data_IF_165852141983
#
_entry.id   IF_165852141983
#
_cell.length_a   1.000
_cell.length_b   1.000
_cell.length_c   1.000
_cell.angle_alpha   90.00
_cell.angle_beta   90.00
_cell.angle_gamma   90.00
#
_symmetry.space_group_name_H-M   'P 1'
#
loop_
_entity.id
_entity.type
_entity.pdbx_description
1 polymer ?
#
# COMPACT_ATOMS: atom_id res chain seq x y z
N UNK A 1 -11.30 -6.84 4.03
CA UNK A 1 -10.17 -5.79 3.53
C UNK A 1 -9.27 -5.17 4.64
N UNK A 2 -9.89 -4.59 6.00
CA UNK A 2 -9.10 -4.13 6.72
C UNK A 2 -8.05 -5.04 7.78
N UNK A 3 -8.89 -6.78 7.83
CA UNK A 3 -8.10 -7.40 8.60
C UNK A 3 -7.18 -7.83 7.88
N UNK A 4 -7.26 -8.37 6.41
CA UNK A 4 -6.39 -8.75 5.41
C UNK A 4 -5.64 -8.04 5.26
N UNK A 5 -5.11 -6.53 5.08
CA UNK A 5 -4.20 -5.47 5.26
C UNK A 5 -3.41 -5.73 6.77
N UNK A 6 -3.95 -5.75 7.99
CA UNK A 6 -3.12 -6.29 9.27
C UNK A 6 -2.52 -7.19 9.29
N UNK A 7 -2.98 -8.64 8.80
CA UNK A 7 -2.58 -9.63 8.10
C UNK A 7 -1.37 -10.02 7.31
N UNK A 8 -1.34 -8.85 6.00
CA UNK A 8 -0.23 -8.63 5.70
C UNK A 8 0.91 -8.04 6.38
N UNK A 9 0.18 -6.87 7.30
CA UNK A 9 1.68 -6.36 8.11
C UNK A 9 2.39 -7.91 9.04
N UNK A 10 1.73 -8.69 9.62
CA UNK A 10 1.64 -10.32 10.64
C UNK A 10 2.89 -10.41 9.49
N UNK A 11 2.08 -10.85 8.12
CA UNK A 11 2.85 -12.14 7.35
C UNK A 11 4.44 -11.52 6.75
N UNK A 12 3.94 -10.41 6.34
CA UNK A 12 5.08 -9.59 6.16
C UNK A 12 6.33 -9.27 7.21
N UNK A 13 6.04 -9.43 8.59
CA UNK A 13 6.89 -9.09 9.72
C UNK A 13 7.39 -7.80 9.49
N UNK A 14 6.72 -6.74 8.84
CA UNK A 14 7.15 -5.72 8.47
C UNK A 14 7.45 -4.64 9.78
N UNK A 15 6.21 -5.07 11.19
CA UNK A 15 6.62 -4.65 12.66
C UNK A 15 8.47 -4.43 12.76
N UNK A 16 8.90 -6.25 12.47
CA UNK A 16 10.24 -6.33 13.36
C UNK A 16 11.42 -5.84 12.49
N UNK A 17 11.10 -5.73 11.41
CA UNK A 17 12.11 -5.44 10.13
C UNK A 17 12.38 -4.01 9.86
N UNK A 18 11.22 -2.86 10.49
CA UNK A 18 11.04 -1.60 11.08
C UNK A 18 11.60 -1.41 12.34
N UNK A 19 11.28 -2.00 13.24
CA UNK A 19 12.10 -2.31 14.50
C UNK A 19 13.46 -2.21 14.67
N UNK A 20 13.93 -3.46 14.00
CA UNK A 20 15.56 -3.53 13.73
C UNK A 20 16.32 -2.47 12.77
N UNK A 21 15.68 -2.16 11.91
CA UNK A 21 15.82 -0.96 11.14
C UNK A 21 16.09 0.25 11.88
N UNK A 22 15.46 0.47 12.41
CA UNK A 22 14.93 1.63 14.04
C UNK A 22 16.29 1.61 14.48
N UNK A 23 16.36 0.16 14.97
CA UNK A 23 17.57 0.48 16.03
C UNK A 23 18.65 0.54 15.55
N UNK A 24 18.57 -0.08 14.18
CA UNK A 24 20.51 -0.30 13.33
C UNK A 24 20.12 1.50 13.60
N UNK A 25 19.69 2.32 12.60
CA UNK A 25 19.47 3.75 12.59
C UNK A 25 20.31 4.58 13.53
N UNK A 26 19.93 4.19 14.99
CA UNK A 26 20.50 4.76 15.93
C UNK A 26 21.22 5.64 16.08
N UNK A 27 22.49 5.03 15.79
CA UNK A 27 23.63 5.58 16.06
C UNK A 27 24.06 6.63 14.87
N UNK A 28 23.46 6.31 13.33
CA UNK A 28 23.50 7.14 12.63
C UNK A 28 22.89 8.55 12.46
N UNK A 29 22.19 8.91 13.63
CA UNK A 29 20.94 9.78 14.11
C UNK A 29 21.88 10.93 14.47
N UNK A 30 23.36 10.57 15.50
CA UNK A 30 24.04 11.54 15.41
C UNK A 30 24.73 12.60 14.79
N UNK A 31 24.72 11.49 13.69
CA UNK A 31 25.87 12.07 12.06
C UNK A 31 24.71 12.90 11.40
N UNK A 32 25.70 14.14 10.93
CA UNK A 32 25.10 15.16 10.44
C UNK A 32 24.89 14.57 8.92
N UNK A 33 23.55 14.80 8.28
CA UNK A 33 23.12 14.49 6.63
C UNK A 33 23.03 12.51 6.44
N UNK A 34 23.64 12.23 7.35
CA UNK A 34 23.12 10.75 7.70
C UNK A 34 22.01 10.03 8.05
N UNK A 35 21.78 11.16 9.19
CA UNK A 35 20.60 10.76 10.29
C UNK A 35 19.70 10.70 9.45
N UNK A 36 19.30 12.10 8.26
CA UNK A 36 18.31 12.42 7.85
C UNK A 36 18.29 11.92 6.80
N UNK A 37 19.32 11.24 6.15
CA UNK A 37 19.06 9.79 5.04
C UNK A 37 18.56 8.46 5.39
N UNK A 38 19.04 7.97 6.73
CA UNK A 38 18.73 6.72 7.33
C UNK A 38 17.22 6.92 7.99
N UNK A 39 16.91 7.88 8.47
CA UNK A 39 15.48 8.26 8.15
C UNK A 39 14.41 8.30 7.03
N UNK A 40 14.77 8.58 6.31
CA UNK A 40 14.23 9.17 5.03
C UNK A 40 13.75 7.62 4.32
N UNK A 41 15.21 7.18 4.80
CA UNK A 41 15.29 5.33 4.24
C UNK A 41 14.28 4.64 4.73
N UNK A 42 14.16 4.59 6.00
CA UNK A 42 13.09 3.52 6.92
C UNK A 42 11.70 4.36 7.02
N UNK A 43 11.43 5.55 6.34
CA UNK A 43 9.94 6.16 6.45
C UNK A 43 9.78 5.65 4.59
N UNK A 44 9.95 5.43 3.72
CA UNK A 44 9.81 4.87 2.88
C UNK A 44 9.79 3.58 2.69
N UNK A 45 10.47 3.22 3.54
CA UNK A 45 10.12 1.70 3.36
C UNK A 45 8.67 1.36 3.97
N UNK A 46 8.37 1.98 5.07
CA UNK A 46 7.46 1.26 5.89
C UNK A 46 6.24 2.20 4.99
N UNK A 47 6.01 3.03 4.14
CA UNK A 47 5.19 3.72 3.02
C UNK A 47 5.15 2.51 2.23
N UNK A 48 6.15 1.82 1.98
CA UNK A 48 6.26 0.88 0.60
C UNK A 48 6.00 -0.97 0.94
N UNK A 49 5.80 -0.48 2.63
CA UNK A 49 4.65 -1.99 3.50
C UNK A 49 3.84 -1.74 3.20
N UNK A 50 2.92 -0.71 3.11
CA UNK A 50 1.50 -0.05 2.63
C UNK A 50 0.81 -1.04 1.52
N UNK A 51 2.12 -1.03 0.42
CA UNK A 51 1.24 -1.76 -0.41
C UNK A 51 1.52 -3.69 -0.26
N UNK A 52 2.50 -3.94 0.10
CA UNK A 52 2.30 -5.78 0.81
C UNK A 52 0.71 -6.09 1.26
N UNK A 53 0.44 -4.97 2.30
CA UNK A 53 -0.75 -4.99 2.90
C UNK A 53 -1.59 -4.43 2.66
N UNK A 54 -1.61 -4.32 1.43
CA UNK A 54 -2.78 -3.56 0.11
C UNK A 54 -3.47 -4.77 -0.49
N UNK A 55 -2.00 -5.15 -1.07
CA UNK A 55 -2.40 -6.86 -1.72
C UNK A 55 -2.82 -7.56 -1.11
N UNK A 56 -2.17 -7.88 0.07
CA UNK A 56 -3.19 -8.97 0.89
C UNK A 56 -4.76 -8.90 1.09
N UNK A 57 -4.89 -7.41 1.67
CA UNK A 57 -6.26 -7.24 1.82
C UNK A 57 -7.54 -7.55 0.30
N UNK A 58 -6.22 -7.35 -0.42
CA UNK A 58 -7.22 -7.52 -2.27
C UNK A 58 -7.04 -9.07 -2.26
N UNK A 59 -6.25 -10.06 -1.61
CA UNK A 59 -6.34 -11.60 -1.32
C UNK A 59 -8.01 -11.72 -0.95
N UNK A 60 -7.48 -10.93 0.15
CA UNK A 60 -9.05 -11.57 1.04
C UNK A 60 -10.30 -10.85 0.44
N UNK A 61 -10.45 -10.12 0.12
CA UNK A 61 -11.49 -9.37 -0.35
C UNK A 61 -12.19 -9.44 -2.20
N UNK A 62 -11.22 -9.80 -2.63
CA UNK A 62 -11.11 -10.20 -4.27
C UNK A 62 -11.94 -8.98 -5.20
N UNK A 63 -12.32 -7.99 -4.28
CA UNK A 63 -12.61 -6.59 -5.06
C UNK A 63 -11.98 -5.46 -4.64
N UNK A 64 -11.12 -4.75 -5.55
CA UNK A 64 -10.71 -3.36 -5.65
C UNK A 64 -11.53 -2.35 -5.02
N UNK A 65 -12.98 -2.26 -4.82
CA UNK A 65 -13.85 -1.11 -4.40
C UNK A 65 -14.10 -1.37 -3.28
N UNK A 66 -14.18 -3.40 -2.57
CA UNK A 66 -13.85 -3.28 -1.05
C UNK A 66 -12.82 -2.79 -0.13
N UNK A 67 -11.96 -2.43 -0.97
CA UNK A 67 -10.64 -2.27 -0.38
C UNK A 67 -10.51 -0.57 -0.27
N UNK A 68 -10.70 0.30 -1.39
CA UNK A 68 -10.87 1.50 -1.57
C UNK A 68 -11.60 2.19 -1.30
N UNK A 69 -12.94 1.29 -0.83
CA UNK A 69 -14.75 2.05 0.00
C UNK A 69 -14.13 2.18 1.58
N UNK A 70 -13.16 1.11 1.47
CA UNK A 70 -12.97 0.95 3.43
C UNK A 70 -11.59 1.90 3.69
N UNK A 71 -10.16 2.23 2.80
CA UNK A 71 -9.70 2.81 2.67
C UNK A 71 -10.17 4.40 2.70
N UNK A 72 -11.36 4.65 1.64
CA UNK A 72 -11.49 6.23 1.43
C UNK A 72 -12.40 6.62 2.67
N UNK A 73 -13.16 5.69 3.71
CA UNK A 73 -13.57 5.76 5.20
C UNK A 73 -13.06 5.91 6.03
N UNK A 74 -11.82 5.47 6.22
CA UNK A 74 -10.79 5.74 7.40
C UNK A 74 -10.32 7.40 7.17
N UNK A 75 -10.07 7.50 5.75
CA UNK A 75 -9.12 8.81 5.41
C UNK A 75 -10.57 10.03 5.51
N UNK A 76 -11.60 9.67 4.63
CA UNK A 76 -12.57 11.29 5.07
C UNK A 76 -13.72 11.09 5.98
N UNK A 77 -13.16 10.25 6.42
CA UNK A 77 -14.48 9.33 7.80
C UNK A 77 -16.19 9.11 7.15
N UNK A 78 -16.53 8.42 8.06
CA UNK A 78 -17.94 7.75 7.61
C UNK A 78 -18.97 8.87 7.93
N UNK A 79 -19.02 9.90 8.34
CA UNK A 79 -20.28 10.83 8.54
C UNK A 79 -20.81 11.79 7.31
N UNK A 80 -20.02 11.26 6.50
CA UNK A 80 -20.08 12.15 5.14
C UNK A 80 -20.48 10.86 3.40
N UNK A 81 -21.62 11.13 2.87
CA UNK A 81 -21.88 10.61 1.69
C UNK A 81 -20.49 10.23 1.02
N UNK A 82 -19.70 9.20 0.71
CA UNK A 82 -18.43 8.34 0.13
C UNK A 82 -18.50 8.01 -1.27
N UNK A 83 -18.29 8.32 -2.43
CA UNK A 83 -18.30 7.54 -3.48
C UNK A 83 -17.07 6.99 -3.89
N UNK A 84 -17.00 5.57 -3.69
CA UNK A 84 -15.56 4.58 -3.90
C UNK A 84 -15.05 4.61 -5.54
N UNK A 85 -15.86 4.63 -6.15
CA UNK A 85 -15.78 4.80 -7.55
C UNK A 85 -14.92 5.99 -8.18
N UNK A 86 -15.63 7.47 -8.14
CA UNK A 86 -15.12 8.41 -8.26
C UNK A 86 -13.52 8.73 -7.57
N UNK A 87 -13.54 8.14 -6.35
CA UNK A 87 -11.88 8.05 -5.64
C UNK A 87 -11.09 7.28 -6.59
N UNK A 88 -11.58 5.66 -7.07
CA UNK A 88 -10.49 5.19 -8.02
C UNK A 88 -10.28 5.90 -9.27
N UNK A 89 -11.35 6.46 -9.70
CA UNK A 89 -11.07 7.58 -10.93
C UNK A 89 -10.37 8.65 -10.78
N UNK A 90 -10.27 8.85 -9.72
CA UNK A 90 -9.65 10.19 -9.31
C UNK A 90 -7.78 9.69 -8.97
N UNK A 91 -7.56 8.14 -8.91
CA UNK A 91 -6.64 8.07 -8.49
C UNK A 91 -5.98 7.53 -9.58
N UNK A 92 -6.50 6.61 -10.48
CA UNK A 92 -6.12 6.61 -11.80
C UNK A 92 -5.37 7.84 -12.57
N UNK A 93 -6.40 8.90 -12.13
CA UNK A 93 -6.41 9.94 -13.08
C UNK A 93 -4.87 10.87 -12.24
N UNK A 94 -4.99 10.37 -10.91
CA UNK A 94 -3.73 11.76 -10.29
C UNK A 94 -2.72 10.89 -10.72
N UNK A 95 -2.03 9.65 -10.96
CA UNK A 95 -1.39 8.58 -11.11
C UNK A 95 -1.00 9.50 -12.67
N UNK A 96 -1.85 9.07 -13.64
CA UNK A 96 -1.61 10.07 -14.58
C UNK A 96 -1.09 11.40 -14.75
N UNK A 97 -1.48 12.27 -14.35
CA UNK A 97 -0.99 13.02 -14.17
C UNK A 97 0.18 13.42 -13.51
N UNK A 98 0.28 12.16 -12.48
CA UNK A 98 1.83 12.53 -11.93
C UNK A 98 3.00 12.20 -13.11
N UNK A 99 2.83 11.19 -13.80
CA UNK A 99 3.67 10.96 -14.74
C UNK A 99 4.26 12.35 -15.70
N UNK A 100 3.15 12.75 -16.24
CA UNK A 100 3.57 13.85 -17.28
C UNK A 100 3.85 15.10 -16.34
N UNK A 101 4.05 15.10 -14.74
CA UNK A 101 4.57 16.14 -14.03
C UNK A 101 6.25 16.38 -14.47
N UNK A 102 6.51 17.68 -14.09
CA UNK A 102 7.73 18.11 -14.20
C UNK A 102 8.39 17.63 -13.23
N UNK A 103 10.26 16.70 -13.56
CA UNK A 103 10.57 16.09 -12.47
C UNK A 103 10.44 16.61 -11.16
N UNK A 104 10.56 18.55 -11.17
CA UNK A 104 10.70 19.31 -9.63
C UNK A 104 9.17 19.26 -8.91
N UNK A 105 8.25 18.91 -9.51
CA UNK A 105 6.78 18.78 -8.71
C UNK A 105 6.58 16.93 -8.48
N UNK A 106 7.42 16.18 -9.43
CA UNK A 106 7.29 14.60 -8.52
C UNK A 106 8.13 14.85 -7.45
N UNK A 107 9.44 15.54 -7.36
CA UNK A 107 10.09 15.26 -6.24
C UNK A 107 10.20 16.05 -5.26
N UNK A 108 9.14 16.91 -5.45
CA UNK A 108 8.47 17.48 -4.47
C UNK A 108 7.27 17.02 -3.36
N UNK A 109 6.61 16.21 -4.64
CA UNK A 109 5.29 15.06 -4.09
C UNK A 109 6.12 14.09 -2.94
N UNK A 110 7.22 13.72 -3.59
CA UNK A 110 7.94 12.46 -2.93
C UNK A 110 8.39 12.90 -1.76
N UNK A 111 9.24 14.37 -1.45
CA UNK A 111 10.01 14.75 0.04
C UNK A 111 8.83 14.72 0.89
N UNK A 112 7.45 14.95 0.38
CA UNK A 112 6.58 15.18 1.91
C UNK A 112 6.86 14.34 2.68
N UNK A 113 6.88 14.50 4.04
CA UNK A 113 6.94 13.76 5.03
C UNK A 113 5.34 13.41 5.35
N UNK A 114 4.98 11.92 5.45
CA UNK A 114 3.91 11.39 5.34
C UNK A 114 3.87 10.31 6.06
N UNK A 115 3.09 10.18 7.27
CA UNK A 115 2.99 8.91 7.99
C UNK A 115 2.16 7.97 7.49
N UNK A 116 1.43 8.12 6.82
CA UNK A 116 1.12 6.93 5.62
C UNK A 116 0.85 7.30 4.04
N UNK A 117 1.31 6.48 3.34
CA UNK A 117 0.98 7.30 1.66
C UNK A 117 -0.44 7.40 1.51
N UNK A 118 -0.33 8.44 0.06
CA UNK A 118 -1.11 9.28 -0.14
C UNK A 118 -2.22 8.17 -0.89
N UNK A 119 -4.09 8.23 -0.21
CA UNK A 119 -4.70 7.10 -0.68
C UNK A 119 -4.68 7.26 -1.72
N UNK A 120 -5.17 8.43 -2.54
CA UNK A 120 -4.78 7.94 -4.34
C UNK A 120 -4.03 6.84 -4.73
N UNK A 121 -2.47 7.13 -4.23
CA UNK A 121 -1.62 6.49 -5.14
C UNK A 121 -1.71 5.14 -4.69
N UNK A 122 -1.93 4.38 -4.05
CA UNK A 122 -2.36 2.90 -2.36
C UNK A 122 -3.33 2.59 -3.66
N UNK A 123 -4.28 3.40 -3.89
CA UNK A 123 -5.38 2.88 -4.59
C UNK A 123 -5.79 2.75 -6.40
N UNK A 124 -4.43 3.32 -6.93
CA UNK A 124 -3.68 3.41 -8.31
C UNK A 124 -3.02 1.67 -8.22
N UNK A 125 -2.11 1.69 -7.66
CA UNK A 125 -0.97 0.76 -7.59
C UNK A 125 -2.14 -0.67 -7.29
N UNK A 126 -3.16 -0.53 -6.46
CA UNK A 126 -3.94 -1.58 -5.71
C UNK A 126 -5.07 -2.12 -7.26
N UNK A 127 -5.53 -1.35 -8.01
CA UNK A 127 -6.08 -1.39 -9.38
C UNK A 127 -4.90 -2.17 -10.09
N UNK A 128 -4.16 -1.82 -10.42
CA UNK A 128 -2.95 -2.29 -11.68
C UNK A 128 -2.20 -3.65 -10.93
N UNK A 129 -2.32 -4.21 -9.70
CA UNK A 129 -2.60 -5.45 -8.72
C UNK A 129 -3.21 -6.15 -9.36
N UNK A 130 -4.59 -5.78 -9.25
CA UNK A 130 -5.91 -6.73 -9.32
C UNK A 130 -5.94 -6.79 -10.96
N UNK A 131 -5.42 -5.97 -11.59
CA UNK A 131 -5.38 -6.26 -12.90
C UNK A 131 -4.40 -7.24 -13.67
N UNK A 132 -2.82 -6.98 -12.82
CA UNK A 132 -2.09 -8.00 -13.49
C UNK A 132 -2.02 -9.65 -12.90
N UNK A 133 -0.90 -10.58 -14.04
CA UNK A 133 -1.14 -11.66 -14.29
C UNK A 133 -1.17 -12.61 -13.40
N UNK A 134 -0.26 -11.90 -12.02
CA UNK A 134 0.64 -12.58 -10.95
C UNK A 134 -0.63 -12.82 -9.93
N UNK A 135 -1.66 -12.12 -10.10
CA UNK A 135 -2.56 -11.87 -8.91
C UNK A 135 -3.68 -12.49 -9.61
N UNK A 136 -4.14 -12.92 -10.90
CA UNK A 136 -5.23 -13.75 -11.44
C UNK A 136 -4.44 -15.37 -11.29
N UNK A 137 -2.69 -15.54 -11.27
CA UNK A 137 -2.44 -16.95 -10.91
C UNK A 137 -2.78 -17.32 -9.84
N UNK A 138 -2.56 -16.22 -8.77
CA UNK A 138 -2.96 -16.69 -7.31
C UNK A 138 -3.93 -17.16 -7.09
N UNK A 139 -4.79 -16.31 -7.85
CA UNK A 139 -6.71 -16.75 -7.27
C UNK A 139 -7.02 -18.18 -8.04
N UNK A 140 -6.21 -17.96 -8.95
CA UNK A 140 -6.41 -19.70 -9.73
C UNK A 140 -6.03 -20.98 -9.47
N UNK A 141 -4.34 -20.65 -8.50
CA UNK A 141 -3.77 -21.59 -7.84
C UNK A 141 -5.05 -22.20 -6.78
N UNK A 142 -5.15 -20.91 -5.94
CA UNK A 142 -6.22 -21.14 -4.76
C UNK A 142 -7.68 -22.11 -5.09
N UNK A 143 -8.24 -21.38 -5.92
CA UNK A 143 -9.31 -22.39 -6.50
C UNK A 143 -9.12 -23.71 -7.06
N UNK A 144 -8.01 -24.28 -7.35
CA UNK A 144 -7.43 -25.39 -7.50
C UNK A 144 -7.05 -26.42 -6.61
N UNK A 145 -6.30 -25.89 -5.22
CA UNK A 145 -6.07 -26.37 -4.43
C UNK A 145 -7.60 -26.65 -3.45
N UNK A 146 -8.32 -25.70 -3.42
CA UNK A 146 -9.36 -26.12 -3.13
C UNK A 146 -10.43 -27.07 -3.93
N UNK A 147 -10.47 -27.12 -4.94
CA UNK A 147 -11.23 -28.70 -5.56
C UNK A 147 -10.55 -29.88 -5.15
N UNK A 148 -9.42 -29.86 -4.71
CA UNK A 148 -8.02 -31.38 -4.79
C UNK A 148 -8.49 -31.48 -2.93
N UNK A 149 -8.69 -30.67 -2.36
CA UNK A 149 -9.08 -30.91 -0.54
C UNK A 149 -10.25 -31.08 -0.90
N UNK A 150 -11.48 -31.41 -1.63
CA UNK A 150 -13.02 -31.45 -1.40
C UNK A 150 -13.15 -32.92 -2.12
N UNK A 151 -11.66 -33.73 -2.62
CA UNK A 151 -12.26 -35.02 -3.10
C UNK A 151 -11.35 -36.26 -2.43
N UNK A 152 -10.50 -35.65 -0.95
CA UNK A 152 -10.16 -36.69 -0.14
C UNK A 152 -11.15 -36.66 1.05
#
# INVERSE_FOLDING_TARGET
>A
AIIGHELGHLKCEHSLYLTLGGLASTPLRALPFLGAQADSLLQRWRLAAEYSCDRAAMLVSQDVSVVAGAMLKLFAGTSRATNTQAFIDQALEYEKLLKSANPLVRASIQRQQRTHPVPVNRVAELQKWADSKEYKTILEKAAQSDDNDGKE
#
